data_IF_452023949839
#
_entry.id   IF_452023949839
#
_cell.length_a   1.000
_cell.length_b   1.000
_cell.length_c   1.000
_cell.angle_alpha   90.00
_cell.angle_beta   90.00
_cell.angle_gamma   90.00
#
_symmetry.space_group_name_H-M   'P 1'
#
loop_
_entity.id
_entity.type
_entity.pdbx_description
1 polymer ?
#
# COMPACT_ATOMS: atom_id res chain seq x y z
N UNK A 1 -13.51 -11.48 -1.09
CA UNK A 1 -12.98 -12.79 -1.56
C UNK A 1 -11.71 -12.43 -2.69
N UNK A 2 -10.77 -12.41 -2.71
CA UNK A 2 -9.41 -12.20 -3.45
C UNK A 2 -8.24 -12.96 -2.54
N UNK A 3 -7.99 -14.32 -3.08
CA UNK A 3 -6.74 -14.79 -2.92
C UNK A 3 -6.98 -16.06 -3.52
N UNK A 4 -5.39 -16.47 -4.41
CA UNK A 4 -4.66 -17.72 -4.31
C UNK A 4 -3.95 -17.70 -5.64
N UNK A 5 -2.92 -17.61 -5.81
CA UNK A 5 -1.95 -17.28 -7.01
C UNK A 5 -2.05 -19.16 -8.04
N UNK A 6 -1.80 -18.52 -9.61
CA UNK A 6 -1.69 -19.93 -10.48
C UNK A 6 -0.34 -19.61 -11.36
N UNK A 7 0.81 -20.54 -11.33
CA UNK A 7 2.19 -20.27 -12.33
C UNK A 7 1.60 -21.04 -13.58
N UNK A 8 2.90 -20.42 -14.29
CA UNK A 8 2.99 -20.83 -16.15
C UNK A 8 4.31 -20.31 -16.42
N UNK A 9 5.02 -21.39 -17.14
CA UNK A 9 6.37 -20.99 -17.29
C UNK A 9 6.89 -20.46 -18.67
N UNK A 10 8.26 -19.34 -18.81
CA UNK A 10 8.91 -18.80 -19.24
C UNK A 10 9.22 -19.17 -20.63
N UNK A 11 8.76 -18.91 -21.93
CA UNK A 11 9.92 -18.96 -23.03
C UNK A 11 8.88 -18.44 -24.18
N UNK A 12 9.20 -17.34 -25.16
CA UNK A 12 9.19 -16.67 -26.34
C UNK A 12 8.71 -14.79 -25.89
N UNK A 13 9.65 -14.48 -26.11
CA UNK A 13 9.38 -13.05 -26.55
C UNK A 13 10.47 -12.33 -27.29
N UNK A 14 10.50 -13.11 -28.60
CA UNK A 14 11.48 -11.95 -29.23
C UNK A 14 10.85 -11.37 -30.24
N UNK A 15 9.55 -10.68 -30.18
CA UNK A 15 9.39 -10.35 -31.15
C UNK A 15 8.11 -8.50 -30.67
N UNK A 16 8.59 -8.16 -30.11
CA UNK A 16 8.62 -6.58 -29.67
C UNK A 16 9.90 -5.25 -29.53
N UNK A 17 10.21 -4.83 -30.95
CA UNK A 17 11.42 -4.13 -30.74
C UNK A 17 10.99 -2.70 -30.85
N UNK A 18 9.93 -2.49 -30.85
CA UNK A 18 9.71 -0.82 -31.28
C UNK A 18 8.97 -0.33 -29.90
N UNK A 19 8.26 -1.22 -28.47
CA UNK A 19 8.09 -0.56 -27.67
C UNK A 19 9.11 -0.22 -26.38
N UNK A 20 10.14 -0.86 -26.25
CA UNK A 20 11.20 -0.94 -25.85
C UNK A 20 12.68 0.24 -26.22
N UNK A 21 12.40 0.84 -26.80
CA UNK A 21 13.77 2.10 -27.67
C UNK A 21 14.04 3.19 -26.70
N UNK A 22 14.65 2.43 -24.88
CA UNK A 22 15.16 3.60 -24.00
C UNK A 22 15.63 4.34 -24.96
N UNK A 23 15.22 5.35 -24.17
CA UNK A 23 15.90 7.09 -25.13
C UNK A 23 17.87 6.87 -24.73
N UNK A 24 18.64 6.24 -25.75
CA UNK A 24 20.03 6.28 -25.45
C UNK A 24 20.31 7.73 -25.09
N UNK A 25 21.48 7.60 -24.07
CA UNK A 25 22.35 8.32 -22.91
C UNK A 25 22.16 10.08 -24.27
N UNK A 26 21.75 10.83 -23.58
CA UNK A 26 21.85 12.26 -23.57
C UNK A 26 21.55 13.00 -22.27
N UNK A 27 22.47 12.24 -21.20
CA UNK A 27 22.24 12.96 -19.79
C UNK A 27 23.58 12.52 -19.30
N UNK A 28 24.94 12.71 -19.77
CA UNK A 28 25.57 12.72 -18.93
C UNK A 28 26.55 14.01 -19.66
N UNK A 29 25.99 14.87 -18.43
CA UNK A 29 26.55 16.32 -17.80
C UNK A 29 25.55 16.72 -16.85
N UNK A 30 25.42 16.26 -15.44
CA UNK A 30 24.75 16.72 -13.94
C UNK A 30 25.33 16.00 -12.97
N UNK A 31 26.66 15.55 -12.93
CA UNK A 31 26.78 14.22 -11.81
C UNK A 31 28.18 15.16 -11.09
N UNK A 32 27.57 16.04 -10.26
CA UNK A 32 28.23 16.64 -9.40
C UNK A 32 27.18 17.21 -8.35
N UNK A 33 27.54 16.26 -6.68
CA UNK A 33 26.19 17.12 -5.64
C UNK A 33 25.48 17.27 -5.53
N UNK A 34 24.66 15.76 -5.42
CA UNK A 34 23.61 14.99 -4.53
C UNK A 34 23.95 14.27 -3.91
N UNK A 35 24.01 14.20 -2.53
CA UNK A 35 24.58 12.99 -1.77
C UNK A 35 23.59 12.23 -1.75
N UNK A 36 24.09 10.94 -2.18
CA UNK A 36 23.21 9.55 -2.44
C UNK A 36 22.61 9.43 -0.69
N UNK A 37 21.33 10.12 -0.59
CA UNK A 37 20.62 9.84 0.45
C UNK A 37 19.88 8.79 0.42
N UNK A 38 20.12 7.68 1.38
CA UNK A 38 19.21 6.49 1.92
C UNK A 38 17.39 7.04 1.94
N UNK A 39 16.70 6.37 0.83
CA UNK A 39 15.52 6.69 0.97
C UNK A 39 14.97 5.64 1.97
N UNK A 40 13.79 6.34 2.87
CA UNK A 40 13.24 5.47 3.93
C UNK A 40 12.48 4.91 2.90
N UNK A 41 11.90 3.61 3.31
CA UNK A 41 10.81 2.88 2.18
C UNK A 41 10.16 3.15 3.26
N UNK A 42 8.62 3.27 2.76
CA UNK A 42 7.76 3.74 3.61
C UNK A 42 7.03 3.57 5.08
N UNK A 43 7.89 2.35 5.65
CA UNK A 43 7.78 2.08 7.12
C UNK A 43 8.90 1.50 8.02
N UNK A 44 9.64 1.30 7.04
CA UNK A 44 10.55 0.44 7.72
C UNK A 44 12.09 1.34 8.19
N UNK A 45 12.12 2.55 7.69
CA UNK A 45 12.70 4.15 8.50
C UNK A 45 11.64 4.58 9.19
N UNK A 46 11.51 4.84 10.01
CA UNK A 46 10.47 6.25 10.06
C UNK A 46 11.31 7.28 10.82
N UNK A 47 11.44 8.16 9.83
CA UNK A 47 12.08 9.60 10.17
C UNK A 47 11.11 10.59 9.72
N UNK A 48 10.77 11.48 11.07
CA UNK A 48 9.98 12.44 10.85
C UNK A 48 10.18 13.38 10.03
N UNK A 49 11.45 13.87 9.69
CA UNK A 49 12.02 14.86 8.97
C UNK A 49 11.50 14.18 7.41
N UNK A 50 11.70 13.33 7.32
CA UNK A 50 11.26 12.68 5.68
C UNK A 50 9.98 12.51 5.24
N UNK A 51 9.07 12.51 6.52
CA UNK A 51 7.79 12.07 6.08
C UNK A 51 7.14 13.88 5.45
N UNK A 52 7.65 14.59 6.06
CA UNK A 52 7.01 15.88 5.57
C UNK A 52 7.33 16.29 4.13
N UNK A 53 8.81 15.92 3.22
CA UNK A 53 8.84 15.59 2.31
C UNK A 53 8.18 15.67 1.10
N UNK A 54 7.98 16.04 0.07
CA UNK A 54 7.29 15.69 -1.41
C UNK A 54 8.22 14.05 -1.54
N UNK A 55 7.24 13.32 -2.05
CA UNK A 55 7.77 12.31 -2.48
C UNK A 55 8.03 12.23 -4.26
N UNK A 56 9.46 11.72 -4.22
CA UNK A 56 10.23 11.43 -5.43
C UNK A 56 10.08 10.18 -5.70
N UNK A 57 9.47 9.73 -7.23
CA UNK A 57 9.53 8.21 -7.38
C UNK A 57 10.99 7.59 -7.08
N UNK A 58 10.81 5.88 -6.66
CA UNK A 58 11.90 5.16 -6.24
C UNK A 58 12.37 4.76 -8.01
N UNK A 59 13.68 4.06 -7.75
CA UNK A 59 14.44 3.87 -8.65
C UNK A 59 14.85 2.24 -8.11
N UNK A 60 14.94 1.40 -8.62
CA UNK A 60 15.59 0.09 -8.47
C UNK A 60 17.11 -0.12 -7.77
N UNK A 61 18.07 1.29 -8.54
CA UNK A 61 18.95 1.29 -7.87
C UNK A 61 18.96 2.20 -6.20
N UNK A 62 18.34 2.69 -6.07
CA UNK A 62 18.35 3.33 -4.96
C UNK A 62 18.24 2.46 -3.67
N UNK A 63 19.23 2.98 -2.64
CA UNK A 63 19.51 2.28 -1.77
C UNK A 63 18.31 2.30 -0.64
N UNK A 64 18.56 1.57 0.58
CA UNK A 64 17.90 1.69 1.59
C UNK A 64 18.52 1.12 2.75
N UNK A 65 18.17 1.61 3.50
CA UNK A 65 18.35 0.65 4.84
C UNK A 65 17.21 -1.01 5.39
N UNK A 66 17.42 -1.83 5.52
CA UNK A 66 16.39 -2.66 6.17
C UNK A 66 16.62 -3.82 6.97
N UNK A 67 15.77 -3.63 8.21
CA UNK A 67 15.81 -4.30 9.40
C UNK A 67 15.35 -5.81 8.65
N UNK A 68 16.35 -6.90 8.85
CA UNK A 68 15.88 -8.26 8.40
C UNK A 68 16.26 -9.16 9.91
N UNK A 69 15.25 -9.51 10.45
CA UNK A 69 15.09 -10.47 11.80
C UNK A 69 15.32 -11.84 11.77
N UNK A 70 15.33 -12.39 13.21
CA UNK A 70 16.02 -13.86 13.35
C UNK A 70 14.82 -14.40 13.96
N UNK A 71 15.12 -15.37 14.07
CA UNK A 71 13.51 -16.51 15.00
C UNK A 71 13.37 -16.32 16.22
N UNK A 72 14.58 -15.14 16.38
CA UNK A 72 14.59 -15.09 18.31
C UNK A 72 14.28 -13.14 18.60
N UNK A 73 13.78 -12.93 17.56
CA UNK A 73 13.43 -11.48 17.15
C UNK A 73 14.25 -10.47 17.50
N UNK A 74 15.62 -10.71 17.76
CA UNK A 74 17.32 -9.54 17.14
C UNK A 74 16.94 -9.31 15.93
N UNK A 75 17.44 -8.55 14.96
CA UNK A 75 17.80 -8.08 13.92
C UNK A 75 18.69 -7.63 13.72
N UNK A 76 19.46 -7.65 12.18
CA UNK A 76 20.68 -6.93 11.29
C UNK A 76 19.76 -5.83 10.51
N UNK A 77 21.04 -4.84 10.79
CA UNK A 77 20.26 -3.50 9.59
C UNK A 77 21.55 -3.92 8.56
N UNK A 78 20.67 -4.00 7.52
CA UNK A 78 21.61 -4.33 5.70
C UNK A 78 21.38 -2.66 4.88
N UNK A 79 22.25 -2.66 4.18
CA UNK A 79 21.92 -1.32 3.20
C UNK A 79 22.15 -2.19 1.75
N UNK A 80 21.22 -2.50 1.44
CA UNK A 80 20.70 -2.98 -0.41
C UNK A 80 20.27 -1.95 -1.05
N UNK A 81 20.01 -2.12 -2.06
CA UNK A 81 19.29 -1.81 -3.48
C UNK A 81 17.79 -2.07 -3.46
N UNK A 82 17.09 -1.69 -3.61
CA UNK A 82 15.84 -1.90 -4.16
C UNK A 82 15.26 -2.84 -4.62
N UNK A 83 16.00 -2.89 -6.17
CA UNK A 83 15.77 -3.87 -7.14
C UNK A 83 16.77 -5.29 -6.59
N UNK A 84 17.11 -5.26 -5.49
CA UNK A 84 18.23 -6.56 -4.74
C UNK A 84 17.38 -7.90 -4.87
N UNK A 85 18.47 -8.70 -5.59
CA UNK A 85 17.82 -10.14 -5.60
C UNK A 85 17.84 -10.73 -3.64
N UNK A 86 16.94 -11.67 -3.49
CA UNK A 86 16.83 -12.36 -1.89
C UNK A 86 18.24 -12.90 -1.84
N UNK A 87 19.11 -13.47 -2.69
CA UNK A 87 20.29 -13.99 -2.62
C UNK A 87 21.43 -13.26 -2.43
N UNK A 88 21.44 -11.89 -2.87
CA UNK A 88 22.28 -10.68 -2.56
C UNK A 88 21.45 -10.45 -0.91
N UNK A 89 20.64 -10.33 -0.88
CA UNK A 89 19.79 -9.97 0.62
C UNK A 89 20.88 -10.88 1.93
N UNK A 90 20.47 -12.13 1.44
CA UNK A 90 20.95 -13.67 2.31
C UNK A 90 22.26 -13.21 2.28
N UNK A 91 23.22 -12.85 1.37
CA UNK A 91 24.42 -12.72 1.81
C UNK A 91 25.10 -11.71 2.43
N UNK A 92 24.03 -10.65 2.58
CA UNK A 92 24.55 -9.36 3.07
C UNK A 92 23.91 -9.50 4.95
N UNK A 93 22.61 -10.27 5.04
CA UNK A 93 22.48 -10.65 6.37
C UNK A 93 23.31 -12.27 6.80
N UNK A 94 24.37 -12.72 5.90
CA UNK A 94 24.90 -13.57 6.57
C UNK A 94 26.73 -13.04 6.68
N UNK A 95 26.84 -11.99 6.37
CA UNK A 95 28.35 -11.02 6.23
C UNK A 95 28.00 -10.57 8.05
N UNK A 96 26.75 -10.02 7.97
CA UNK A 96 26.42 -9.41 9.52
C UNK A 96 26.46 -10.10 10.33
N UNK A 97 26.01 -11.39 10.57
CA UNK A 97 25.64 -12.38 10.97
C UNK A 97 26.56 -12.78 11.85
N UNK A 98 28.29 -12.98 10.90
CA UNK A 98 28.93 -13.80 10.98
C UNK A 98 30.10 -13.06 11.95
N UNK A 99 29.78 -11.83 12.17
CA UNK A 99 30.50 -10.45 13.61
C UNK A 99 29.75 -10.61 14.63
N UNK A 100 28.39 -11.41 14.44
CA UNK A 100 27.92 -11.69 15.90
C UNK A 100 28.99 -12.70 16.76
N UNK A 101 29.69 -12.44 18.09
CA UNK A 101 30.57 -13.03 18.82
C UNK A 101 29.66 -14.32 19.68
N UNK A 102 28.56 -14.36 19.33
CA UNK A 102 27.66 -15.74 20.08
C UNK A 102 27.79 -16.97 19.82
N UNK A 103 27.96 -17.03 18.07
CA UNK A 103 27.61 -18.22 17.55
C UNK A 103 28.35 -18.88 16.50
N UNK A 104 29.15 -20.26 17.03
CA UNK A 104 30.12 -20.36 16.41
C UNK A 104 29.88 -21.56 15.47
N UNK A 105 29.12 -21.30 15.29
CA UNK A 105 28.40 -22.32 14.08
C UNK A 105 27.66 -21.40 12.88
N UNK A 106 28.52 -21.35 11.30
CA UNK A 106 27.76 -20.41 10.56
C UNK A 106 26.25 -21.34 10.05
N UNK A 107 25.38 -20.12 10.02
CA UNK A 107 23.97 -20.99 9.54
C UNK A 107 24.20 -21.42 7.80
N UNK A 108 24.22 -22.50 7.33
CA UNK A 108 24.92 -22.78 6.13
C UNK A 108 23.74 -22.09 4.89
N UNK A 109 22.42 -22.46 5.26
CA UNK A 109 21.42 -22.16 4.45
C UNK A 109 20.56 -21.53 5.07
N UNK A 110 20.54 -20.75 5.06
CA UNK A 110 19.55 -18.84 5.66
C UNK A 110 18.70 -18.93 4.30
N UNK A 111 16.97 -19.02 4.76
CA UNK A 111 16.12 -18.76 3.64
C UNK A 111 15.28 -16.76 4.49
N UNK A 112 15.18 -16.48 3.26
CA UNK A 112 13.80 -15.09 3.45
C UNK A 112 12.87 -15.55 3.59
N UNK A 113 12.00 -15.01 4.58
CA UNK A 113 10.95 -15.52 5.06
C UNK A 113 9.67 -13.58 5.46
N UNK A 114 8.70 -13.60 4.59
CA UNK A 114 8.24 -12.63 5.10
C UNK A 114 6.64 -12.96 6.26
N UNK A 115 6.96 -12.49 7.25
CA UNK A 115 6.10 -12.69 8.05
C UNK A 115 5.29 -11.39 8.60
N UNK A 116 3.53 -12.04 8.09
CA UNK A 116 2.51 -11.06 8.57
C UNK A 116 2.58 -10.39 9.68
N UNK A 117 1.16 -9.68 10.13
CA UNK A 117 0.78 -9.78 11.53
C UNK A 117 -0.20 -10.44 12.14
N UNK A 118 -0.69 -11.66 11.06
CA UNK A 118 -1.61 -12.91 11.53
C UNK A 118 -1.12 -13.73 11.40
N UNK A 119 0.76 -14.19 11.09
CA UNK A 119 1.33 -15.15 11.43
C UNK A 119 1.70 -16.00 10.02
N UNK A 120 1.28 -15.53 9.07
CA UNK A 120 1.24 -16.00 7.73
C UNK A 120 2.65 -15.33 7.30
N UNK A 121 3.08 -16.57 6.69
CA UNK A 121 4.43 -16.50 6.17
C UNK A 121 4.45 -16.80 4.46
N UNK A 122 5.75 -16.28 3.86
CA UNK A 122 5.94 -16.51 2.74
C UNK A 122 7.08 -16.45 2.74
N UNK A 123 7.51 -17.91 1.72
CA UNK A 123 9.28 -17.77 1.78
C UNK A 123 9.46 -17.04 0.28
N UNK A 124 10.55 -16.45 0.36
CA UNK A 124 10.74 -16.37 -1.52
C UNK A 124 12.23 -16.82 -1.52
N UNK A 125 12.17 -17.01 -3.51
CA UNK A 125 13.19 -17.65 -3.72
C UNK A 125 14.52 -16.59 -4.26
N UNK A 126 16.11 -17.44 -4.02
CA UNK A 126 16.70 -16.21 -4.19
C UNK A 126 16.91 -16.23 -5.52
N UNK A 127 16.36 -16.53 -6.42
CA UNK A 127 16.14 -15.44 -7.88
C UNK A 127 15.06 -14.20 -8.01
N UNK A 128 14.46 -14.03 -6.76
CA UNK A 128 13.03 -12.88 -6.63
C UNK A 128 13.95 -11.43 -6.42
N UNK A 129 13.19 -10.82 -7.08
CA UNK A 129 13.50 -9.18 -7.33
C UNK A 129 12.57 -8.28 -6.59
N UNK A 130 13.66 -6.84 -5.43
CA UNK A 130 12.28 -6.31 -5.34
C UNK A 130 11.25 -6.52 -4.10
N UNK A 131 11.67 -7.49 -3.26
CA UNK A 131 11.09 -7.93 -2.16
C UNK A 131 10.69 -7.13 -1.55
N UNK A 132 11.14 -5.86 -0.72
CA UNK A 132 11.05 -4.90 -0.03
C UNK A 132 9.87 -3.87 -0.25
N UNK A 133 9.51 -3.79 -1.38
CA UNK A 133 8.35 -3.50 -1.94
C UNK A 133 6.93 -4.07 -2.01
N UNK A 134 7.06 -5.24 -1.73
CA UNK A 134 5.97 -6.43 -2.01
C UNK A 134 5.58 -6.73 -0.27
N UNK A 135 6.13 -6.33 0.62
CA UNK A 135 6.04 -6.24 2.14
C UNK A 135 4.37 -5.51 2.15
N UNK A 136 3.53 -6.45 3.18
CA UNK A 136 2.52 -5.81 3.71
C UNK A 136 2.82 -5.05 4.96
N UNK A 137 1.71 -3.87 4.84
CA UNK A 137 1.44 -3.23 6.09
C UNK A 137 2.34 -3.01 7.00
N UNK A 138 1.87 -4.48 7.96
CA UNK A 138 3.01 -4.71 9.36
C UNK A 138 3.89 -6.00 8.50
N UNK A 139 4.10 -6.02 7.73
CA UNK A 139 5.13 -7.32 7.16
C UNK A 139 6.59 -7.20 7.43
N UNK A 140 7.28 -7.97 8.23
CA UNK A 140 8.17 -8.15 8.49
C UNK A 140 9.61 -9.54 7.74
N UNK A 141 10.45 -8.94 7.23
CA UNK A 141 11.35 -9.50 7.07
C UNK A 141 11.96 -11.05 7.60
N UNK A 142 12.08 -11.74 7.77
CA UNK A 142 13.03 -12.81 8.79
C UNK A 142 13.98 -13.64 7.61
N UNK A 143 15.31 -13.85 8.52
CA UNK A 143 16.44 -14.44 7.92
C UNK A 143 16.17 -15.90 9.22
N UNK A 144 15.74 -17.12 8.57
CA UNK A 144 15.71 -18.13 9.60
C UNK A 144 16.60 -19.71 8.54
N UNK A 145 17.06 -20.99 9.37
CA UNK A 145 16.69 -21.37 8.51
C UNK A 145 15.80 -22.54 7.89
N UNK A 146 15.72 -23.22 7.13
CA UNK A 146 14.23 -24.38 6.83
C UNK A 146 13.65 -24.99 7.89
N UNK A 147 14.62 -25.38 9.07
CA UNK A 147 13.72 -26.02 9.95
C UNK A 147 13.08 -25.66 11.43
N UNK A 148 13.23 -23.71 11.19
CA UNK A 148 13.06 -22.88 11.97
C UNK A 148 11.81 -22.06 11.44
N UNK A 149 11.32 -22.48 9.90
CA UNK A 149 10.30 -21.75 9.49
C UNK A 149 8.88 -21.49 10.17
N UNK A 150 8.75 -23.17 10.60
CA UNK A 150 7.13 -23.65 11.40
C UNK A 150 7.43 -22.86 12.64
N UNK A 151 8.50 -22.41 13.31
CA UNK A 151 8.61 -21.81 14.87
C UNK A 151 8.47 -20.30 14.72
N UNK A 152 8.63 -20.20 13.43
CA UNK A 152 8.21 -18.24 13.02
C UNK A 152 7.23 -17.94 13.64
N UNK A 153 7.35 -16.70 14.32
CA UNK A 153 6.05 -16.12 14.78
C UNK A 153 6.54 -14.59 14.56
N UNK A 154 4.81 -13.89 14.45
CA UNK A 154 5.15 -11.84 14.13
C UNK A 154 6.16 -11.71 15.04
N UNK A 155 6.51 -10.16 15.07
CA UNK A 155 7.07 -9.85 15.99
C UNK A 155 5.81 -8.82 16.97
N UNK A 156 6.29 -8.72 18.23
CA UNK A 156 5.06 -8.17 18.72
C UNK A 156 4.64 -7.00 18.44
N UNK A 157 3.38 -7.12 18.42
CA UNK A 157 2.92 -5.50 18.15
C UNK A 157 3.40 -4.09 18.84
N UNK A 158 4.22 -3.68 17.51
CA UNK A 158 5.35 -2.29 18.18
C UNK A 158 4.21 -1.83 18.44
N UNK A 159 3.54 -1.64 18.11
CA UNK A 159 2.29 -0.45 18.15
C UNK A 159 1.86 -0.12 19.64
N UNK A 160 2.40 0.59 20.84
CA UNK A 160 2.33 1.31 21.71
C UNK A 160 1.36 2.41 21.74
N UNK A 161 -0.09 1.88 22.34
CA UNK A 161 -0.93 2.76 22.18
C UNK A 161 -1.08 3.49 23.25
N UNK A 162 -0.83 4.45 23.00
CA UNK A 162 -0.97 5.60 24.73
C UNK A 162 -2.86 5.60 24.77
N UNK A 163 -2.88 5.37 26.09
CA UNK A 163 -4.79 5.62 26.66
C UNK A 163 -4.88 7.15 26.14
N UNK A 164 -5.97 6.99 25.39
CA UNK A 164 -6.53 8.36 25.06
C UNK A 164 -7.19 8.35 23.89
N UNK A 165 -7.56 9.72 23.32
CA UNK A 165 -8.52 9.89 21.82
C UNK A 165 -7.50 9.64 21.12
N UNK A 166 -8.18 9.21 19.86
CA UNK A 166 -7.47 9.38 18.44
C UNK A 166 -7.21 11.21 18.09
N UNK A 167 -5.72 10.91 17.78
CA UNK A 167 -5.46 12.66 16.96
C UNK A 167 -6.62 13.36 16.32
N UNK A 168 -6.52 12.20 15.46
CA UNK A 168 -7.96 12.40 14.59
C UNK A 168 -9.03 13.26 15.30
N UNK A 169 -9.76 12.70 16.21
CA UNK A 169 -10.89 14.14 16.91
C UNK A 169 -10.62 14.87 16.99
N UNK A 170 -9.00 15.99 16.72
CA UNK A 170 -8.85 17.42 16.62
C UNK A 170 -8.42 17.62 15.49
N UNK A 171 -8.14 17.31 14.65
CA UNK A 171 -8.19 17.60 13.16
C UNK A 171 -9.08 17.52 12.55
N UNK A 172 -9.15 18.35 11.18
CA UNK A 172 -10.63 19.00 10.64
C UNK A 172 -10.83 18.11 9.56
N UNK A 173 -11.97 17.33 9.25
CA UNK A 173 -12.07 16.53 8.12
C UNK A 173 -11.78 16.75 7.04
N UNK A 174 -11.90 18.12 6.67
CA UNK A 174 -11.40 18.78 5.36
C UNK A 174 -9.83 18.95 5.52
N UNK A 175 -9.12 19.10 6.70
CA UNK A 175 -7.49 19.04 6.23
C UNK A 175 -6.99 17.70 6.37
N UNK A 176 -7.61 16.82 7.05
CA UNK A 176 -7.26 15.25 6.80
C UNK A 176 -7.28 14.74 5.44
N UNK A 177 -8.92 15.50 4.42
CA UNK A 177 -8.71 15.03 3.12
C UNK A 177 -8.16 15.86 2.23
N UNK A 178 -8.23 17.33 2.46
CA UNK A 178 -6.85 17.48 1.59
C UNK A 178 -5.65 16.73 1.61
N UNK A 179 -4.98 16.47 2.86
CA UNK A 179 -3.19 15.80 3.07
C UNK A 179 -3.52 14.25 2.58
N UNK A 180 -4.85 13.60 2.13
CA UNK A 180 -4.72 12.37 2.05
C UNK A 180 -4.92 12.33 0.09
N UNK A 181 -5.65 13.82 -0.49
CA UNK A 181 -5.32 14.10 -1.66
C UNK A 181 -4.28 14.02 -2.12
N UNK A 182 -3.67 15.42 -2.07
CA UNK A 182 -2.10 15.60 -1.96
C UNK A 182 -1.07 14.30 -1.75
N UNK A 183 -1.20 13.55 -1.14
CA UNK A 183 -0.24 12.56 -0.57
C UNK A 183 -0.47 11.57 -1.86
N UNK A 184 -1.62 10.92 -2.08
CA UNK A 184 -1.96 10.08 -2.96
C UNK A 184 -2.12 10.33 -4.61
N UNK A 185 -2.09 12.13 -4.29
CA UNK A 185 -1.58 12.29 -5.82
C UNK A 185 0.10 12.35 -6.11
N UNK A 186 1.09 12.38 -4.98
CA UNK A 186 1.87 12.09 -5.22
C UNK A 186 2.56 10.92 -5.39
N UNK A 187 2.02 10.05 -4.81
CA UNK A 187 2.49 8.35 -4.97
C UNK A 187 1.80 8.16 -6.61
N UNK A 188 0.65 8.59 -6.85
CA UNK A 188 -0.16 8.60 -8.22
C UNK A 188 1.02 9.01 -8.98
N UNK A 189 1.75 10.51 -9.32
CA UNK A 189 2.50 11.00 -9.86
C UNK A 189 4.21 10.61 -10.45
N UNK A 190 4.04 9.77 -9.15
CA UNK A 190 5.53 8.60 -8.90
C UNK A 190 5.71 7.57 -10.25
N UNK A 191 4.12 6.82 -10.57
CA UNK A 191 3.65 5.88 -11.22
C UNK A 191 4.33 6.04 -12.72
N UNK A 192 5.76 5.26 -12.93
CA UNK A 192 6.14 5.31 -14.29
C UNK A 192 4.88 4.50 -15.04
N UNK A 193 4.27 5.04 -16.26
CA UNK A 193 3.20 3.90 -17.40
C UNK A 193 4.03 2.75 -17.70
N UNK A 194 5.32 2.64 -17.66
CA UNK A 194 5.74 1.07 -18.09
C UNK A 194 5.18 0.45 -17.14
N UNK A 195 5.26 0.48 -15.35
CA UNK A 195 5.17 0.24 -14.13
C UNK A 195 3.80 -0.46 -14.27
N UNK A 196 2.76 0.20 -14.96
CA UNK A 196 1.29 -0.55 -15.20
C UNK A 196 1.05 -1.66 -16.57
N UNK A 197 1.88 -1.53 -17.22
CA UNK A 197 2.34 -2.47 -18.48
C UNK A 197 2.75 -3.59 -17.88
N UNK A 198 3.84 -3.70 -17.13
CA UNK A 198 4.66 -4.48 -16.36
C UNK A 198 3.97 -5.40 -15.76
N UNK A 199 3.29 -4.30 -14.78
CA UNK A 199 2.06 -5.34 -13.78
C UNK A 199 0.92 -5.87 -14.88
N UNK A 200 0.09 -5.54 -15.48
CA UNK A 200 -0.22 -6.29 -16.71
C UNK A 200 0.17 -7.68 -17.08
N UNK A 201 1.42 -7.60 -17.61
CA UNK A 201 1.98 -8.81 -18.20
C UNK A 201 2.24 -10.35 -17.90
N UNK A 202 2.82 -9.42 -16.54
CA UNK A 202 3.31 -10.17 -15.94
C UNK A 202 3.24 -10.64 -14.38
N UNK A 203 1.74 -10.00 -13.97
CA UNK A 203 1.78 -10.01 -12.40
C UNK A 203 2.56 -9.50 -11.42
N UNK A 204 2.52 -10.71 -10.44
CA UNK A 204 3.16 -10.45 -9.72
C UNK A 204 5.09 -10.99 -9.99
N UNK A 205 4.75 -11.51 -11.10
CA UNK A 205 6.28 -12.19 -11.40
C UNK A 205 6.76 -11.76 -12.72
N UNK A 206 6.68 -10.82 -12.51
CA UNK A 206 7.88 -9.39 -13.21
C UNK A 206 9.46 -9.29 -12.59
N UNK A 207 9.92 -9.98 -13.49
CA UNK A 207 11.31 -9.42 -13.34
C UNK A 207 11.87 -8.21 -12.87
N UNK A 208 10.76 -7.47 -12.99
CA UNK A 208 10.93 -5.49 -13.11
C UNK A 208 9.61 -5.15 -12.33
N UNK A 209 10.09 -5.13 -10.98
CA UNK A 209 8.57 -5.05 -10.16
C UNK A 209 8.10 -3.91 -10.01
N UNK A 210 7.18 -3.46 -10.09
CA UNK A 210 6.28 -1.94 -10.40
C UNK A 210 6.87 -1.15 -9.31
N UNK A 211 7.61 -1.13 -8.40
CA UNK A 211 8.29 -0.48 -7.10
C UNK A 211 7.15 0.75 -7.35
N UNK A 212 6.76 1.79 -7.49
CA UNK A 212 6.12 2.83 -7.66
C UNK A 212 4.41 2.79 -7.29
N UNK A 213 4.04 1.42 -8.56
CA UNK A 213 2.30 0.88 -8.45
C UNK A 213 2.28 0.14 -7.10
N UNK A 214 3.36 -0.72 -6.43
CA UNK A 214 2.93 -1.32 -5.44
C UNK A 214 2.98 -0.74 -4.78
N UNK A 215 3.49 0.58 -3.78
CA UNK A 215 3.18 1.46 -3.00
C UNK A 215 2.28 2.01 -3.10
N UNK A 216 0.82 2.47 -4.05
CA UNK A 216 -0.09 2.85 -4.47
C UNK A 216 -1.16 1.78 -4.01
N UNK A 217 -0.90 0.44 -4.03
CA UNK A 217 -2.01 -0.78 -4.13
C UNK A 217 -1.75 -0.68 -2.33
N UNK A 218 -0.20 -0.72 -1.68
CA UNK A 218 -0.45 -0.71 -0.35
C UNK A 218 -1.27 0.65 0.49
N UNK A 219 -1.20 1.59 -0.08
CA UNK A 219 -1.49 2.87 0.71
C UNK A 219 -3.05 2.75 0.41
N UNK A 220 -3.54 2.02 -0.66
CA UNK A 220 -4.68 1.58 -0.57
C UNK A 220 -5.32 0.94 0.70
N UNK A 221 -4.85 -0.53 0.83
CA UNK A 221 -4.59 -1.23 2.20
C UNK A 221 -4.46 -0.65 3.08
N UNK A 222 -3.32 0.46 3.43
CA UNK A 222 -2.98 1.34 4.67
C UNK A 222 -4.54 1.98 4.91
N UNK A 223 -5.00 2.85 4.18
CA UNK A 223 -6.37 3.75 4.22
C UNK A 223 -6.87 3.40 4.91
N UNK A 224 -7.50 1.78 4.23
CA UNK A 224 -8.79 0.60 4.78
C UNK A 224 -8.35 0.24 6.14
N UNK A 225 -7.53 0.19 6.32
CA UNK A 225 -6.97 -0.56 7.87
C UNK A 225 -6.62 0.83 8.65
N UNK A 226 -6.43 1.69 8.56
CA UNK A 226 -7.12 3.21 8.96
C UNK A 226 -7.99 3.81 10.06
N UNK A 227 -8.85 3.00 8.87
CA UNK A 227 -10.79 3.67 8.95
C UNK A 227 -10.79 2.59 10.18
N UNK A 228 -10.00 1.00 9.93
CA UNK A 228 -10.49 0.11 11.42
C UNK A 228 -9.90 0.37 12.47
N UNK A 229 -9.12 0.83 12.26
CA UNK A 229 -8.10 0.27 13.69
C UNK A 229 -8.30 1.88 14.55
N UNK A 230 -9.16 2.98 13.57
CA UNK A 230 -9.27 4.29 14.75
C UNK A 230 -10.82 4.09 15.24
N UNK A 231 -11.23 3.38 14.37
CA UNK A 231 -12.91 3.15 14.95
C UNK A 231 -12.60 1.97 16.27
N UNK A 232 -11.87 1.22 16.41
CA UNK A 232 -11.71 -0.39 16.92
C UNK A 232 -11.02 0.09 17.76
N UNK A 233 -10.20 1.01 18.16
CA UNK A 233 -9.27 1.95 19.41
C UNK A 233 -10.26 2.58 20.23
N UNK A 234 -11.43 3.34 19.53
CA UNK A 234 -12.16 4.48 20.27
C UNK A 234 -12.93 3.40 21.22
N UNK A 235 -13.08 3.53 22.21
CA UNK A 235 -13.39 2.69 23.58
C UNK A 235 -15.03 3.58 23.52
N UNK A 236 -14.79 4.57 23.62
CA UNK A 236 -16.14 5.70 23.98
C UNK A 236 -16.99 5.85 22.90
N UNK A 237 -18.21 5.05 23.10
CA UNK A 237 -19.23 5.04 22.09
C UNK A 237 -19.50 6.35 21.20
N UNK A 238 -20.15 7.16 22.26
CA UNK A 238 -20.12 9.30 21.47
C UNK A 238 -18.85 9.63 20.92
N UNK A 239 -17.43 9.24 21.06
CA UNK A 239 -16.44 9.25 20.43
C UNK A 239 -16.77 8.66 18.86
N UNK A 240 -16.76 7.15 19.36
CA UNK A 240 -16.67 6.48 18.20
C UNK A 240 -17.74 6.75 17.25
N UNK A 241 -18.86 7.00 17.44
CA UNK A 241 -19.68 7.63 16.60
C UNK A 241 -19.45 8.81 15.94
N UNK A 242 -18.55 10.07 16.34
CA UNK A 242 -18.11 10.98 15.80
C UNK A 242 -17.18 10.59 14.78
N UNK A 243 -16.26 9.75 15.25
CA UNK A 243 -15.13 9.06 14.11
C UNK A 243 -16.05 8.42 12.97
N UNK A 244 -17.12 7.94 12.72
CA UNK A 244 -17.71 7.36 11.95
C UNK A 244 -18.05 8.28 11.21
N UNK A 245 -18.68 9.23 11.69
CA UNK A 245 -19.65 10.42 11.12
C UNK A 245 -18.28 11.35 10.19
N UNK A 246 -17.17 11.16 10.69
CA UNK A 246 -15.63 12.15 10.25
C UNK A 246 -15.76 11.58 9.36
N UNK A 247 -15.05 10.12 9.44
CA UNK A 247 -14.69 9.49 8.15
C UNK A 247 -15.58 9.31 7.07
N UNK A 248 -16.74 9.42 7.28
CA UNK A 248 -18.20 9.65 6.05
C UNK A 248 -17.86 10.59 5.52
N UNK A 249 -17.65 11.84 6.35
CA UNK A 249 -17.29 12.96 6.08
C UNK A 249 -15.92 13.35 5.09
N UNK A 250 -14.76 12.47 5.12
CA UNK A 250 -13.84 12.58 4.48
C UNK A 250 -14.10 11.87 3.30
N UNK A 251 -14.37 10.77 3.53
CA UNK A 251 -14.80 10.20 1.92
C UNK A 251 -15.63 10.92 1.35
N UNK A 252 -16.73 12.00 1.32
CA UNK A 252 -17.36 12.88 0.83
C UNK A 252 -16.31 13.77 0.31
N UNK A 253 -15.56 14.24 0.96
CA UNK A 253 -14.47 15.14 0.33
C UNK A 253 -13.18 14.85 -0.96
N UNK A 254 -12.97 13.43 -0.25
CA UNK A 254 -12.11 12.40 -1.04
C UNK A 254 -12.65 12.53 -2.82
N UNK A 255 -14.02 11.49 -2.45
CA UNK A 255 -14.67 12.27 -3.62
C UNK A 255 -15.02 13.02 -4.31
N UNK A 256 -15.28 14.76 -4.05
CA UNK A 256 -15.57 15.86 -4.20
C UNK A 256 -14.13 16.10 -5.23
N UNK A 257 -12.96 16.04 -4.72
CA UNK A 257 -11.65 16.13 -4.93
C UNK A 257 -10.96 15.32 -6.04
N UNK A 258 -12.46 14.66 -6.37
CA UNK A 258 -11.83 13.58 -7.23
C UNK A 258 -10.59 12.58 -6.74
N UNK A 259 -10.41 11.99 -5.70
CA UNK A 259 -9.40 11.17 -4.79
C UNK A 259 -10.53 9.95 -4.78
N UNK A 260 -10.47 9.11 -5.92
CA UNK A 260 -11.37 7.52 -6.27
C UNK A 260 -10.59 6.34 -5.24
N UNK A 261 -8.82 7.06 -5.52
CA UNK A 261 -8.77 5.86 -4.38
C UNK A 261 -8.68 5.90 -3.32
N UNK A 262 -8.68 6.50 -2.51
CA UNK A 262 -9.02 7.33 -0.98
C UNK A 262 -9.93 7.27 -1.09
N UNK A 263 -10.95 7.56 -1.52
CA UNK A 263 -12.55 7.33 -0.99
C UNK A 263 -13.06 6.10 -1.29
N UNK A 264 -12.48 5.12 -2.07
CA UNK A 264 -12.95 3.88 -2.44
C UNK A 264 -11.85 3.14 -1.32
N UNK A 265 -10.87 3.38 -0.57
CA UNK A 265 -10.45 2.93 0.74
C UNK A 265 -11.00 3.25 1.61
N UNK A 266 -11.60 4.08 2.32
CA UNK A 266 -12.56 4.76 3.31
C UNK A 266 -14.02 4.31 3.44
N UNK A 267 -14.69 3.57 2.16
CA UNK A 267 -15.53 2.88 1.94
C UNK A 267 -15.52 1.48 2.28
N UNK A 268 -14.49 1.13 2.21
CA UNK A 268 -13.89 -0.59 2.04
C UNK A 268 -13.54 -0.81 3.65
N UNK A 269 -13.08 0.14 4.22
CA UNK A 269 -12.38 1.06 5.64
C UNK A 269 -13.84 0.21 6.75
N UNK A 270 -15.25 1.73 6.21
CA UNK A 270 -15.89 1.93 7.04
C UNK A 270 -16.65 0.19 6.35
N UNK A 271 -17.01 -0.15 5.48
CA UNK A 271 -17.77 -1.83 5.56
C UNK A 271 -16.62 -3.17 6.47
N UNK A 272 -15.53 -3.12 6.36
CA UNK A 272 -14.91 -4.15 6.98
C UNK A 272 -15.78 -4.32 8.34
N UNK A 273 -15.64 -6.13 8.11
CA UNK A 273 -16.55 -6.55 8.98
C UNK A 273 -16.79 -7.03 10.42
N UNK A 274 -15.03 -6.23 10.91
CA UNK A 274 -15.27 -5.50 12.44
C UNK A 274 -16.23 -4.44 12.45
N UNK A 275 -16.03 -3.56 11.77
CA UNK A 275 -16.44 -2.34 11.84
C UNK A 275 -18.01 -2.12 11.46
N UNK A 276 -18.52 -3.17 10.31
CA UNK A 276 -19.86 -3.18 10.42
C UNK A 276 -20.95 -4.14 11.14
N UNK A 277 -19.92 -4.51 11.75
CA UNK A 277 -21.00 -5.28 12.83
C UNK A 277 -21.14 -4.44 14.02
N UNK A 278 -20.50 -3.35 14.31
CA UNK A 278 -20.71 -2.31 15.49
C UNK A 278 -22.31 -1.67 15.67
N UNK A 279 -23.37 -2.27 15.37
CA UNK A 279 -24.43 -1.98 15.77
C UNK A 279 -24.81 -0.34 16.26
N UNK A 280 -24.54 -0.37 17.71
CA UNK A 280 -24.56 0.72 18.92
C UNK A 280 -24.08 1.91 18.17
N UNK A 281 -22.93 2.10 17.12
CA UNK A 281 -21.97 2.65 16.58
C UNK A 281 -22.74 3.26 15.18
N UNK A 282 -23.56 2.17 14.88
CA UNK A 282 -24.44 2.78 13.17
C UNK A 282 -25.65 3.11 13.86
N UNK A 283 -25.78 2.83 14.99
CA UNK A 283 -27.31 3.23 15.15
C UNK A 283 -27.53 4.74 16.07
N UNK A 284 -26.25 5.02 16.28
CA UNK A 284 -25.98 6.57 16.97
C UNK A 284 -25.57 7.19 15.88
N UNK A 285 -25.40 7.34 14.93
CA UNK A 285 -25.58 7.69 13.50
C UNK A 285 -26.42 8.31 13.55
N UNK A 286 -26.65 9.88 13.02
CA UNK A 286 -27.96 10.39 12.39
C UNK A 286 -27.82 10.02 11.01
N UNK A 287 -29.39 10.10 10.93
CA UNK A 287 -29.86 9.40 9.66
C UNK A 287 -29.36 9.60 8.32
N UNK A 288 -29.23 11.41 8.28
CA UNK A 288 -28.52 11.93 7.09
C UNK A 288 -26.76 11.62 6.95
N UNK A 289 -26.42 11.11 7.50
CA UNK A 289 -25.05 10.06 7.43
C UNK A 289 -25.41 8.92 6.82
N UNK A 290 -25.89 8.18 7.24
CA UNK A 290 -26.43 6.73 7.07
C UNK A 290 -26.51 6.25 5.78
N UNK A 291 -27.76 7.46 5.32
CA UNK A 291 -27.85 7.44 3.74
C UNK A 291 -26.88 7.78 2.81
N UNK A 292 -25.90 8.64 3.07
CA UNK A 292 -25.14 9.36 2.25
C UNK A 292 -23.83 8.19 2.59
N UNK A 293 -23.46 7.09 3.34
CA UNK A 293 -22.99 6.41 3.33
C UNK A 293 -23.66 5.02 2.46
N UNK A 294 -24.76 4.82 2.73
CA UNK A 294 -25.67 3.63 1.50
C UNK A 294 -25.12 4.30 -0.16
N UNK A 295 -25.23 5.79 0.06
CA UNK A 295 -24.82 5.79 -1.34
C UNK A 295 -23.56 5.90 -2.06
N UNK A 296 -22.50 5.97 -0.87
CA UNK A 296 -21.24 5.37 -1.20
C UNK A 296 -20.74 3.54 -1.78
N UNK A 297 -21.59 3.21 -1.08
CA UNK A 297 -21.71 1.81 -1.07
C UNK A 297 -22.28 0.93 -2.27
N UNK A 298 -23.38 1.91 -2.90
CA UNK A 298 -23.71 1.95 -4.03
C UNK A 298 -23.02 1.89 -5.60
N UNK A 299 -21.67 2.81 -4.84
CA UNK A 299 -20.74 3.23 -5.69
C UNK A 299 -19.36 2.24 -6.22
N UNK A 300 -18.97 1.30 -4.77
CA UNK A 300 -18.32 0.21 -4.58
C UNK A 300 -18.94 -1.26 -5.22
N UNK A 301 -20.26 -1.33 -5.52
CA UNK A 301 -20.67 -2.37 -5.66
C UNK A 301 -20.17 -2.98 -6.91
N UNK A 302 -19.59 -4.50 -6.26
CA UNK A 302 -18.94 -4.90 -7.89
C UNK A 302 -20.04 -5.56 -8.94
N UNK A 303 -21.53 -5.32 -8.59
CA UNK A 303 -22.06 -5.68 -9.50
C UNK A 303 -21.78 -5.93 -11.46
N UNK A 304 -22.20 -6.07 -11.94
CA UNK A 304 -21.77 -5.53 -13.63
C UNK A 304 -20.63 -5.34 -13.81
N UNK A 305 -19.49 -5.71 -13.26
CA UNK A 305 -18.53 -5.44 -13.23
C UNK A 305 -18.07 -3.98 -13.24
N UNK A 306 -18.29 -3.48 -11.43
CA UNK A 306 -18.41 -2.30 -10.93
C UNK A 306 -18.84 -0.92 -11.85
N UNK A 307 -20.28 -1.34 -12.42
CA UNK A 307 -20.54 -0.47 -13.22
C UNK A 307 -20.57 0.98 -12.79
N UNK A 308 -21.47 1.16 -11.79
CA UNK A 308 -21.76 2.35 -10.85
C UNK A 308 -20.19 3.32 -10.88
N UNK A 309 -19.36 2.53 -10.34
CA UNK A 309 -17.97 3.32 -10.55
C UNK A 309 -17.22 3.29 -11.98
N UNK A 310 -18.02 2.75 -12.35
CA UNK A 310 -16.95 3.01 -14.11
C UNK A 310 -18.18 4.02 -14.71
N UNK A 311 -19.18 4.06 -14.38
CA UNK A 311 -20.05 4.93 -14.82
C UNK A 311 -19.50 6.40 -14.49
N UNK A 312 -19.40 6.60 -12.63
CA UNK A 312 -18.92 8.18 -11.94
C UNK A 312 -17.12 8.38 -12.86
N UNK A 313 -16.36 7.10 -13.01
CA UNK A 313 -15.06 7.49 -13.16
C UNK A 313 -14.88 8.12 -14.62
N UNK A 314 -15.94 7.35 -15.97
CA UNK A 314 -15.93 8.22 -17.14
C UNK A 314 -16.55 9.43 -16.94
N UNK A 315 -17.27 10.30 -15.99
CA UNK A 315 -17.98 11.51 -15.82
C UNK A 315 -17.08 12.80 -15.21
N UNK A 316 -16.13 12.11 -14.49
CA UNK A 316 -15.04 12.98 -14.10
C UNK A 316 -13.76 13.34 -15.24
N UNK A 317 -13.33 14.33 -15.01
CA UNK A 317 -12.19 14.97 -15.60
C UNK A 317 -10.71 15.40 -14.64
N UNK A 318 -9.72 15.85 -15.62
CA UNK A 318 -8.01 15.78 -14.64
C UNK A 318 -8.56 17.11 -13.76
N UNK A 319 -7.46 17.34 -12.37
CA UNK A 319 -6.92 15.97 -12.01
C UNK A 319 -7.64 14.75 -11.64
N UNK A 320 -7.73 13.45 -11.65
CA UNK A 320 -8.16 12.49 -11.10
C UNK A 320 -7.45 11.29 -10.70
N UNK A 321 -7.54 10.78 -9.59
CA UNK A 321 -6.81 9.70 -8.70
C UNK A 321 -7.98 8.49 -9.02
N UNK A 322 -7.77 7.39 -9.79
CA UNK A 322 -8.16 6.51 -10.04
C UNK A 322 -8.25 5.84 -8.65
N UNK A 323 -9.57 4.56 -8.95
CA UNK A 323 -8.62 3.27 -7.93
C UNK A 323 -8.44 2.38 -8.95
N UNK A 324 -6.87 2.28 -8.37
CA UNK A 324 -5.99 1.57 -9.02
C UNK A 324 -6.30 0.05 -8.81
N UNK A 325 -6.24 -0.53 -8.03
CA UNK A 325 -6.62 -1.65 -7.90
C UNK A 325 -7.62 -2.38 -8.98
N UNK A 326 -8.81 -1.68 -8.89
CA UNK A 326 -9.55 -1.65 -10.10
C UNK A 326 -9.66 -1.46 -11.60
N UNK A 327 -8.44 -1.16 -11.93
CA UNK A 327 -7.72 -0.39 -12.98
C UNK A 327 -6.66 -2.23 -13.38
N UNK A 328 -6.35 -1.94 -12.96
CA UNK A 328 -5.44 -3.32 -12.70
C UNK A 328 -6.60 -4.52 -12.89
N UNK A 329 -7.35 -5.15 -12.49
CA UNK A 329 -7.76 -6.17 -12.01
C UNK A 329 -8.94 -6.20 -13.86
N UNK A 330 -9.25 -5.13 -13.78
CA UNK A 330 -10.38 -5.15 -15.55
C UNK A 330 -9.18 -5.68 -16.50
N UNK A 331 -7.73 -5.58 -16.59
CA UNK A 331 -7.15 -6.38 -17.30
C UNK A 331 -6.75 -7.66 -17.06
N UNK A 332 -5.90 -7.63 -16.37
CA UNK A 332 -5.76 -9.13 -15.49
C UNK A 332 -6.12 -10.21 -16.03
N UNK A 333 -7.81 -10.44 -16.19
CA UNK A 333 -8.65 -11.13 -16.47
C UNK A 333 -8.72 -11.85 -17.85
N UNK A 334 -7.74 -10.93 -18.83
CA UNK A 334 -8.34 -11.77 -20.28
C UNK A 334 -6.64 -12.82 -20.57
N UNK A 335 -5.69 -12.34 -19.31
CA UNK A 335 -4.79 -13.44 -19.48
C UNK A 335 -5.24 -14.76 -19.61
N UNK A 336 -6.00 -15.31 -18.97
CA UNK A 336 -6.83 -16.76 -19.11
C UNK A 336 -7.61 -17.16 -20.16
N UNK A 337 -6.67 -18.50 -20.81
CA UNK A 337 -6.76 -18.77 -22.22
C UNK A 337 -6.77 -17.94 -23.42
N UNK A 338 -6.18 -18.71 -24.14
CA UNK A 338 -6.36 -18.56 -25.81
C UNK A 338 -4.93 -17.66 -26.35
N UNK A 339 -4.29 -18.17 -27.10
CA UNK A 339 -2.84 -18.19 -28.15
C UNK A 339 -3.40 -16.80 -29.23
N UNK A 340 -4.66 -15.81 -29.24
CA UNK A 340 -4.90 -15.37 -30.41
C UNK A 340 -4.78 -13.76 -29.80
N UNK A 341 -4.78 -13.30 -28.34
CA UNK A 341 -5.23 -12.34 -28.02
C UNK A 341 -4.12 -11.24 -27.36
N UNK A 342 -2.85 -11.35 -27.97
CA UNK A 342 -1.98 -10.56 -27.83
C UNK A 342 -2.24 -9.16 -28.54
N UNK A 343 -2.85 -8.99 -29.47
CA UNK A 343 -3.13 -8.42 -30.33
C UNK A 343 -4.15 -6.90 -29.37
N UNK A 344 -4.95 -7.34 -28.64
CA UNK A 344 -6.35 -7.19 -27.94
C UNK A 344 -5.86 -7.06 -26.86
N UNK A 345 -4.96 -7.51 -25.99
CA UNK A 345 -4.57 -7.10 -24.44
C UNK A 345 -3.53 -5.90 -24.90
N UNK A 346 -2.74 -6.02 -25.68
CA UNK A 346 -1.86 -4.70 -26.74
C UNK A 346 -2.76 -3.29 -26.69
N UNK A 347 -3.82 -3.41 -26.94
CA UNK A 347 -5.00 -2.09 -27.29
C UNK A 347 -5.36 -1.94 -25.96
N UNK A 348 -5.73 -2.49 -25.20
CA UNK A 348 -6.27 -2.18 -23.66
C UNK A 348 -5.49 -2.21 -22.77
N UNK A 349 -4.31 -2.15 -23.07
CA UNK A 349 -3.24 -1.80 -22.30
C UNK A 349 -2.66 -0.10 -22.26
N UNK A 350 -2.96 -0.56 -23.82
CA UNK A 350 -2.67 1.29 -23.95
C UNK A 350 -3.91 2.21 -23.77
N UNK A 351 -4.63 1.53 -23.96
CA UNK A 351 -5.86 2.60 -23.42
C UNK A 351 -6.23 2.88 -22.15
N UNK A 352 -5.57 1.51 -21.17
CA UNK A 352 -4.87 2.45 -19.88
C UNK A 352 -4.04 3.34 -19.58
N UNK A 353 -3.12 3.16 -20.17
CA UNK A 353 -1.86 4.41 -20.22
C UNK A 353 -2.24 5.50 -20.34
N UNK A 354 -2.78 5.51 -21.53
CA UNK A 354 -3.35 7.15 -22.11
C UNK A 354 -4.83 6.76 -21.09
N UNK A 355 -5.69 6.58 -20.44
CA UNK A 355 -6.51 7.02 -19.57
C UNK A 355 -5.68 7.71 -18.04
N UNK A 356 -4.81 6.78 -17.88
CA UNK A 356 -3.78 7.42 -16.76
C UNK A 356 -3.24 8.54 -17.11
N UNK A 357 -3.05 9.04 -18.38
CA UNK A 357 -2.09 9.99 -18.55
C UNK A 357 -2.89 11.26 -18.92
N UNK A 358 -4.58 11.03 -19.35
CA UNK A 358 -5.56 12.11 -19.09
C UNK A 358 -5.86 12.50 -17.40
N UNK A 359 -5.88 11.32 -16.51
CA UNK A 359 -5.63 11.70 -15.13
C UNK A 359 -4.71 13.08 -14.77
N UNK A 360 -3.60 12.64 -14.82
CA UNK A 360 -2.85 13.36 -14.69
C UNK A 360 -2.47 14.59 -15.21
N UNK A 361 -3.46 14.61 -16.52
CA UNK A 361 -3.29 16.22 -17.46
C UNK A 361 -3.28 17.28 -16.75
N UNK A 362 -3.26 17.38 -15.61
CA UNK A 362 -3.41 18.60 -14.68
C UNK A 362 -3.31 18.40 -13.73
N UNK A 363 -2.35 19.99 -13.23
CA UNK A 363 -2.49 19.76 -12.01
C UNK A 363 -3.26 20.01 -10.63
N UNK A 364 -2.70 19.25 -9.42
CA UNK A 364 -3.69 19.38 -8.28
C UNK A 364 -3.49 20.46 -7.80
N UNK A 365 -4.57 21.55 -7.88
CA UNK A 365 -4.41 22.71 -7.27
C UNK A 365 -3.55 22.56 -5.25
N UNK A 366 -2.70 22.96 -5.15
CA UNK A 366 -2.08 23.47 -3.76
C UNK A 366 -2.64 24.84 -3.48
N UNK A 367 -2.94 24.31 -2.29
CA UNK A 367 -3.60 25.60 -1.63
C UNK A 367 -3.15 25.53 -0.08
N UNK A 368 -2.75 27.28 0.66
CA UNK A 368 -2.05 27.24 1.59
C UNK A 368 -0.91 27.22 1.88
N UNK A 369 -0.48 28.18 2.95
CA UNK A 369 1.13 28.33 3.71
C UNK A 369 0.66 27.46 4.76
N UNK A 370 1.56 26.86 5.13
CA UNK A 370 1.92 25.67 6.32
C UNK A 370 1.49 26.31 7.62
N UNK A 371 0.32 25.92 8.11
CA UNK A 371 0.29 26.05 9.36
C UNK A 371 0.87 25.02 10.44
N UNK A 372 1.13 25.68 11.36
CA UNK A 372 1.32 24.23 12.05
C UNK A 372 0.88 23.20 12.51
N UNK A 373 -0.86 23.28 12.57
CA UNK A 373 -1.94 22.25 12.46
C UNK A 373 -2.02 21.76 11.14
N UNK A 374 -1.44 22.04 10.18
CA UNK A 374 -1.50 21.50 8.73
C UNK A 374 -0.46 20.46 8.58
N UNK A 375 0.98 21.29 9.41
CA UNK A 375 1.91 19.73 9.45
C UNK A 375 2.27 19.28 10.22
N UNK A 376 1.17 19.38 10.99
CA UNK A 376 0.63 17.90 12.25
C UNK A 376 -0.18 16.69 11.49
N UNK A 377 -1.34 18.02 11.24
CA UNK A 377 -2.30 16.65 10.11
C UNK A 377 -1.36 16.04 8.87
N UNK A 378 -0.62 16.68 7.72
CA UNK A 378 0.31 16.28 6.69
C UNK A 378 1.49 14.96 7.25
N UNK A 379 2.02 15.24 8.75
CA UNK A 379 2.76 14.11 9.29
C UNK A 379 1.46 13.15 9.35
N UNK A 380 0.69 12.82 10.62
CA UNK A 380 -0.21 11.93 10.53
C UNK A 380 -0.35 11.67 9.66
N UNK A 381 -1.08 12.23 8.04
CA UNK A 381 -1.49 11.18 7.48
C UNK A 381 -0.14 10.55 6.28
N UNK A 382 0.67 11.06 6.67
CA UNK A 382 1.91 10.36 5.90
C UNK A 382 2.68 9.25 6.63
N UNK A 383 2.12 9.10 8.23
CA UNK A 383 2.45 7.91 9.01
C UNK A 383 1.38 6.80 9.24
N UNK A 384 0.61 6.92 9.01
CA UNK A 384 -0.62 6.45 9.33
C UNK A 384 0.10 4.93 9.96
N UNK A 385 -0.56 4.41 11.43
CA UNK A 385 -0.50 3.42 12.20
C UNK A 385 -2.06 2.54 12.25
N UNK A 386 -1.39 1.40 11.50
CA UNK A 386 -2.59 0.69 11.77
C UNK A 386 -2.84 -0.94 11.81
N UNK A 387 -3.73 -1.61 12.08
CA UNK A 387 -3.91 -2.81 12.71
C UNK A 387 -4.33 -3.56 11.18
N UNK A 388 -3.44 -4.27 10.85
CA UNK A 388 -4.08 -5.54 9.56
C UNK A 388 -4.16 -6.79 9.46
N UNK A 389 -3.96 -7.24 10.82
CA UNK A 389 -4.86 -8.41 11.37
C UNK A 389 -6.16 -8.41 11.75
N UNK A 390 -6.89 -8.38 10.65
CA UNK A 390 -8.37 -9.46 10.58
C UNK A 390 -9.15 -9.94 11.86
N UNK A 391 -8.06 -10.20 12.43
CA UNK A 391 -8.75 -11.30 13.71
C UNK A 391 -8.47 -10.90 15.10
N UNK A 392 -7.33 -9.82 15.13
CA UNK A 392 -7.08 -8.63 16.28
C UNK A 392 -8.48 -7.89 16.03
N UNK A 393 -8.40 -7.29 14.81
CA UNK A 393 -9.45 -6.15 14.34
C UNK A 393 -11.00 -6.69 15.15
N UNK A 394 -11.51 -8.04 14.53
CA UNK A 394 -12.71 -8.36 14.90
C UNK A 394 -12.69 -8.62 16.48
N UNK A 395 -11.52 -9.34 17.62
CA UNK A 395 -11.38 -9.53 18.72
C UNK A 395 -11.64 -7.72 19.30
N UNK A 396 -11.04 -7.11 18.66
CA UNK A 396 -11.04 -5.52 19.43
C UNK A 396 -12.76 -5.44 19.43
N UNK A 397 -13.38 -5.27 18.18
CA UNK A 397 -14.68 -5.28 17.99
C UNK A 397 -15.51 -6.10 18.68
N UNK A 398 -15.74 -7.27 19.06
CA UNK A 398 -16.26 -7.88 19.69
C UNK A 398 -16.29 -7.51 21.53
N UNK A 399 -15.01 -7.32 21.65
CA UNK A 399 -14.86 -6.46 23.10
C UNK A 399 -15.82 -5.04 23.02
N UNK A 400 -15.97 -4.47 22.17
CA UNK A 400 -16.05 -2.95 21.71
C UNK A 400 -17.84 -2.83 22.26
N UNK A 401 -18.66 -4.34 21.56
CA UNK A 401 -19.55 -4.32 21.15
C UNK A 401 -20.09 -6.12 21.19
N UNK A 402 -19.95 -6.78 22.28
CA UNK A 402 -20.93 -8.27 22.28
C UNK A 402 -21.74 -8.53 21.59
N UNK A 403 -21.81 -9.47 20.94
CA UNK A 403 -23.05 -10.07 20.31
C UNK A 403 -24.39 -10.26 21.12
N UNK A 404 -24.31 -9.92 22.15
CA UNK A 404 -25.88 -10.08 23.15
C UNK A 404 -25.97 -8.46 23.73
N UNK A 405 -25.39 -7.64 23.39
CA UNK A 405 -26.04 -5.84 23.41
C UNK A 405 -26.57 -5.77 22.35
#
# INVERSE_FOLDING_TARGET
>A
MLTHPIFLAPDKFQQLPDLFSLPSDRAEEDKESRKKQVRPLFRHFRRIDACLQPREAFRGSDEIFCRVYTPDHSYVTIRSRLSCRVGEILALVKEKLQYSEDQPTQPANLILVAVTSSGEKAVFRPSDEAVFTTLGVNTHLFACEPAELESLIPLPEEIHWSPGDSKLHDMSAEEVANQLVVFDWELFSCVHEVEFVCYVFHGEQARWRPLNLELILQRCSEVQHWVATEILQCQSLPKRIQLLRKFIKIAALCKQQQDLLSFLALVLGLDNPAVSRLRLTWEGLPGKFRKQFQQFESIADPSRNHKSYRDLLASLRAPLIPFTPLLLKGESLTHTHTHTRYSSTSHKVAEMVRSIRRYRSTQLAMEAEPSLSHLQTKAYVRQLQVIDNQNLLFEMSSKLEPKDM
#
